data_IF_709542430865
#
_entry.id   IF_709542430865
#
_cell.length_a   1.000
_cell.length_b   1.000
_cell.length_c   1.000
_cell.angle_alpha   90.00
_cell.angle_beta   90.00
_cell.angle_gamma   90.00
#
_symmetry.space_group_name_H-M   'P 1'
#
loop_
_entity.id
_entity.type
_entity.pdbx_description
1 polymer ?
#
# COMPACT_ATOMS: atom_id res chain seq x y z
N UNK A 1 4.95 0.95 14.45
CA UNK A 1 6.14 0.93 13.76
C UNK A 1 6.29 1.73 12.63
N UNK A 2 7.75 2.21 12.49
CA UNK A 2 8.01 3.23 11.36
C UNK A 2 7.27 2.98 9.90
N UNK A 3 6.81 3.72 9.38
CA UNK A 3 6.99 4.06 8.09
C UNK A 3 7.59 3.38 7.10
N UNK A 4 9.19 3.37 7.58
CA UNK A 4 10.06 2.95 6.87
C UNK A 4 10.74 1.65 7.07
N UNK A 5 10.23 1.16 8.23
CA UNK A 5 10.12 -0.02 8.22
C UNK A 5 8.94 -1.25 7.54
N UNK A 6 7.54 -0.75 7.34
CA UNK A 6 6.88 -1.33 6.98
C UNK A 6 6.69 -1.51 5.35
N UNK A 7 7.38 0.20 4.71
CA UNK A 7 8.26 -0.02 3.53
C UNK A 7 9.24 -1.32 2.92
N UNK A 8 9.93 -1.15 4.13
CA UNK A 8 10.97 -2.20 3.15
C UNK A 8 10.77 -4.01 3.31
N UNK A 9 8.99 -4.33 4.42
CA UNK A 9 8.42 -5.29 4.33
C UNK A 9 7.95 -5.36 3.29
N UNK A 10 7.11 -4.30 2.12
CA UNK A 10 6.23 -4.70 1.37
C UNK A 10 6.96 -4.96 -0.02
N UNK A 11 8.40 -4.34 0.12
CA UNK A 11 9.32 -4.62 -0.83
C UNK A 11 10.27 -6.29 -0.96
N UNK A 12 9.81 -6.71 0.26
CA UNK A 12 10.78 -8.18 0.62
C UNK A 12 10.11 -9.21 0.09
N UNK A 13 10.64 -9.75 -1.14
CA UNK A 13 9.80 -10.81 -2.11
C UNK A 13 10.08 -11.88 -1.47
N UNK A 14 11.03 -12.23 0.32
CA UNK A 14 10.63 -13.15 0.62
C UNK A 14 9.42 -13.60 1.64
N UNK A 15 8.33 -12.60 1.94
CA UNK A 15 7.49 -12.46 2.54
C UNK A 15 6.07 -12.94 1.83
N UNK A 16 4.98 -13.54 2.18
CA UNK A 16 3.98 -13.80 1.67
C UNK A 16 3.41 -12.67 1.32
N UNK A 17 2.45 -12.64 -0.12
CA UNK A 17 1.91 -11.07 -0.21
C UNK A 17 0.60 -11.12 0.45
N UNK A 18 -0.02 -11.38 1.33
CA UNK A 18 -0.69 -10.96 2.55
C UNK A 18 0.34 -10.50 3.26
N UNK A 19 1.12 -11.02 3.84
CA UNK A 19 1.95 -9.92 5.39
C UNK A 19 2.39 -8.78 4.63
N UNK A 20 2.94 -8.82 2.85
CA UNK A 20 3.20 -7.78 2.41
C UNK A 20 2.33 -6.68 2.16
N UNK A 21 1.35 -7.00 1.54
CA UNK A 21 -0.38 -6.03 1.70
C UNK A 21 -0.27 -5.55 3.29
N UNK A 22 -0.26 -6.40 4.20
CA UNK A 22 -0.84 -5.73 5.58
C UNK A 22 0.18 -4.53 5.96
N UNK A 23 1.67 -4.93 5.46
CA UNK A 23 2.67 -3.46 5.46
C UNK A 23 2.29 -2.60 4.70
N UNK A 24 1.69 -2.82 3.36
CA UNK A 24 1.03 -1.69 2.66
C UNK A 24 0.29 -1.07 3.21
N UNK A 25 -0.59 -1.70 3.49
CA UNK A 25 -2.03 -0.96 4.60
C UNK A 25 -1.59 -0.60 5.77
N UNK A 26 -0.57 -0.62 6.47
CA UNK A 26 0.55 0.53 7.17
C UNK A 26 0.78 1.51 6.81
N UNK A 27 1.30 1.48 5.58
CA UNK A 27 2.14 2.36 5.00
C UNK A 27 0.63 3.79 4.63
N UNK A 28 -0.62 3.05 4.13
CA UNK A 28 -1.51 3.62 3.73
C UNK A 28 -2.08 4.35 4.82
N UNK A 29 -2.05 3.70 6.16
CA UNK A 29 -2.44 5.07 7.08
C UNK A 29 -1.54 6.22 7.16
N UNK A 30 -0.10 6.10 7.35
CA UNK A 30 0.44 7.29 7.89
C UNK A 30 0.84 8.16 6.38
N UNK A 31 0.42 7.84 5.10
CA UNK A 31 0.11 8.49 3.86
C UNK A 31 -1.19 9.37 4.02
N UNK A 32 -2.08 8.43 4.22
CA UNK A 32 -3.73 9.27 4.38
C UNK A 32 -3.83 10.26 5.87
N UNK A 33 -2.98 10.34 6.98
CA UNK A 33 -3.21 11.13 7.67
C UNK A 33 -2.37 12.19 7.17
N UNK A 34 -1.05 12.14 6.57
CA UNK A 34 -0.46 13.09 5.75
C UNK A 34 -0.84 14.39 5.06
N UNK A 35 -1.80 13.66 4.24
CA UNK A 35 -2.91 14.00 3.00
C UNK A 35 -4.10 14.79 4.15
N UNK A 36 -4.30 14.55 4.83
CA UNK A 36 -5.75 14.75 5.26
C UNK A 36 -6.86 13.83 5.11
N UNK A 37 -6.84 13.17 4.17
CA UNK A 37 -8.04 12.10 3.78
C UNK A 37 -8.27 11.15 4.86
N UNK A 38 -9.00 9.86 4.68
CA UNK A 38 -9.58 8.67 5.34
C UNK A 38 -8.85 7.43 4.43
N UNK A 39 -8.23 6.40 5.40
CA UNK A 39 -7.73 5.50 4.37
C UNK A 39 -8.43 5.07 3.59
N UNK A 40 -9.61 4.91 3.38
CA UNK A 40 -10.94 4.04 2.18
C UNK A 40 -10.64 5.61 0.94
N UNK A 41 -10.17 6.60 1.22
CA UNK A 41 -10.50 7.83 0.65
C UNK A 41 -9.10 7.89 -0.89
N UNK A 42 -8.15 6.82 0.40
CA UNK A 42 -6.93 6.78 -0.20
C UNK A 42 -6.92 5.19 -1.20
N UNK A 43 -7.31 4.39 -0.64
CA UNK A 43 -7.75 3.28 -1.52
C UNK A 43 -8.20 3.52 -2.70
N UNK A 44 -9.67 4.17 -2.87
CA UNK A 44 -10.42 4.34 -3.83
C UNK A 44 -9.44 5.43 -4.81
N UNK A 45 -8.86 6.33 -4.44
CA UNK A 45 -8.09 6.93 -5.33
C UNK A 45 -6.86 6.13 -6.03
N UNK A 46 -6.23 5.56 -5.33
CA UNK A 46 -5.20 3.92 -5.57
C UNK A 46 -5.91 2.86 -6.70
N UNK A 47 -7.31 2.74 -5.88
CA UNK A 47 -8.21 1.56 -7.24
C UNK A 47 -8.13 2.21 -8.32
N UNK A 48 -8.62 3.46 -8.35
CA UNK A 48 -8.91 4.65 -9.62
C UNK A 48 -8.00 4.71 -10.53
N UNK A 49 -6.86 5.08 -10.20
CA UNK A 49 -5.19 5.44 -11.04
C UNK A 49 -4.58 4.09 -11.26
N UNK A 50 -4.47 2.59 -10.32
CA UNK A 50 -3.42 1.98 -10.84
C UNK A 50 -4.63 0.67 -11.19
N UNK A 51 -6.31 0.37 -11.09
CA UNK A 51 -6.62 -0.69 -11.38
C UNK A 51 -6.59 -1.69 -10.04
N UNK A 52 -5.56 -1.26 -8.81
CA UNK A 52 -5.52 -2.64 -8.25
C UNK A 52 -6.31 -2.06 -6.17
N UNK A 53 -6.88 -2.72 -5.81
CA UNK A 53 -6.69 -3.19 -4.70
C UNK A 53 -6.34 -3.68 -3.55
N UNK A 54 -5.71 -2.86 -2.44
CA UNK A 54 -4.63 -3.22 -1.77
C UNK A 54 -5.28 -4.17 -0.46
N UNK A 55 -6.81 -4.26 -0.34
CA UNK A 55 -7.22 -4.92 0.48
C UNK A 55 -6.75 -6.41 0.14
N UNK A 56 -7.26 -6.97 -1.42
CA UNK A 56 -6.92 -8.30 -2.37
C UNK A 56 -5.99 -8.25 -3.79
N UNK A 57 -4.66 -7.72 -3.19
CA UNK A 57 -3.93 -8.15 -4.41
C UNK A 57 -3.30 -9.09 -4.84
N UNK A 58 -3.28 -9.55 -6.50
CA UNK A 58 -3.52 -10.74 -6.54
C UNK A 58 -2.12 -11.73 -6.82
N UNK A 59 -1.04 -10.76 -7.05
CA UNK A 59 0.35 -10.55 -7.52
C UNK A 59 1.29 -9.79 -6.97
N UNK A 60 2.41 -9.29 -6.67
CA UNK A 60 3.27 -9.07 -6.53
C UNK A 60 3.32 -7.49 -7.10
N UNK A 61 3.29 -7.98 -8.72
CA UNK A 61 3.16 -6.57 -9.46
C UNK A 61 1.93 -6.04 -9.36
N UNK A 62 0.81 -6.21 -8.77
CA UNK A 62 -0.37 -5.36 -8.48
C UNK A 62 -0.19 -4.38 -7.07
N UNK A 63 0.80 -5.06 -6.20
CA UNK A 63 0.80 -4.74 -4.44
C UNK A 63 2.17 -3.65 -5.12
N UNK A 64 2.92 -4.06 -5.81
CA UNK A 64 4.05 -2.96 -5.90
C UNK A 64 3.40 -1.47 -6.30
N UNK A 65 2.90 -1.97 -7.67
CA UNK A 65 2.18 -1.01 -8.39
C UNK A 65 1.41 -0.02 -7.73
N UNK A 66 0.18 -0.54 -6.60
CA UNK A 66 -0.72 0.35 -6.09
C UNK A 66 0.49 1.25 -4.81
N UNK A 67 1.24 0.20 -4.52
CA UNK A 67 2.16 0.66 -3.52
C UNK A 67 3.05 1.92 -3.29
N UNK A 68 4.06 1.74 -5.03
CA UNK A 68 4.37 2.94 -5.36
C UNK A 68 3.86 4.30 -5.77
N UNK A 69 2.20 3.78 -5.97
CA UNK A 69 1.80 5.00 -6.84
C UNK A 69 1.57 5.84 -5.25
N UNK A 70 0.95 5.32 -3.97
CA UNK A 70 0.04 5.85 -2.87
C UNK A 70 1.55 6.58 -2.47
N UNK A 71 2.52 5.96 -2.42
CA UNK A 71 3.54 6.16 -1.88
C UNK A 71 3.86 7.87 -2.16
N UNK A 72 4.23 8.17 -3.58
CA UNK A 72 4.29 8.92 -4.19
C UNK A 72 2.93 10.53 -3.87
N UNK A 73 1.89 9.99 -3.33
CA UNK A 73 1.15 11.67 -3.06
C UNK A 73 1.06 11.88 -1.72
#
# INVERSE_FOLDING_TARGET
MSHNSSRSKVLNSKLPLNQRASHARSCANHVSARLGITREELFKITIKATGVDLNKPKNESELIKAFSYFEQL
#
